data_IF_750877267747
#
_entry.id   IF_750877267747
#
_cell.length_a   1.000
_cell.length_b   1.000
_cell.length_c   1.000
_cell.angle_alpha   90.00
_cell.angle_beta   90.00
_cell.angle_gamma   90.00
#
_symmetry.space_group_name_H-M   'P 1'
#
loop_
_entity.id
_entity.type
_entity.pdbx_description
1 polymer ?
#
# COMPACT_ATOMS: atom_id res chain seq x y z
N UNK A 1 -1.27 -9.46 2.65
CA UNK A 1 -2.24 -10.51 1.61
C UNK A 1 -1.92 -10.67 0.16
N UNK A 2 -2.13 -9.25 -0.80
CA UNK A 2 -2.04 -9.53 -1.97
C UNK A 2 -0.69 -9.71 -2.48
N UNK A 3 0.37 -10.13 -2.11
CA UNK A 3 1.07 -10.94 -2.34
C UNK A 3 0.75 -12.12 -2.90
N UNK A 4 0.47 -12.91 -1.40
CA UNK A 4 0.36 -14.45 -1.49
C UNK A 4 -0.84 -14.27 -2.74
N UNK A 5 -1.78 -13.72 -3.77
CA UNK A 5 -2.53 -13.67 -4.95
C UNK A 5 -2.16 -13.36 -5.67
N UNK A 6 -0.81 -12.95 -5.92
CA UNK A 6 0.03 -12.32 -6.56
C UNK A 6 -1.10 -11.41 -7.75
N UNK A 7 -1.51 -10.31 -6.35
CA UNK A 7 -1.87 -8.78 -7.55
C UNK A 7 -1.48 -7.79 -6.37
N UNK A 8 -1.19 -6.93 -7.12
CA UNK A 8 -0.32 -5.84 -6.41
C UNK A 8 -1.22 -5.07 -5.59
N UNK A 9 -0.25 -4.52 -4.74
CA UNK A 9 -0.35 -3.97 -3.25
C UNK A 9 -0.25 -2.87 -2.86
N UNK A 10 -1.04 -1.69 -2.44
CA UNK A 10 -0.80 -0.24 -2.07
C UNK A 10 -1.24 -0.41 -0.51
N UNK A 11 -0.14 0.08 0.08
CA UNK A 11 -0.45 0.01 1.78
C UNK A 11 -0.61 1.56 1.63
N UNK A 12 -1.65 1.89 2.17
CA UNK A 12 -1.56 3.15 2.79
C UNK A 12 -1.59 4.12 3.99
N UNK A 13 -0.86 4.99 4.25
CA UNK A 13 -0.19 5.53 5.19
C UNK A 13 -1.25 6.71 6.39
N UNK A 14 -2.62 5.96 6.26
CA UNK A 14 -3.90 6.56 6.97
C UNK A 14 -4.37 5.65 8.02
N UNK A 15 -4.94 5.87 8.89
CA UNK A 15 -5.00 5.13 10.41
C UNK A 15 -4.55 4.26 10.56
N UNK A 16 -4.21 2.86 10.95
CA UNK A 16 -3.18 1.72 11.19
C UNK A 16 -2.27 1.50 10.52
N UNK A 17 -2.39 1.78 9.44
CA UNK A 17 -1.07 2.12 8.55
C UNK A 17 0.26 3.12 8.99
N UNK A 18 -0.11 4.23 9.33
CA UNK A 18 0.82 4.77 9.90
C UNK A 18 1.85 4.48 10.79
N UNK A 19 1.11 3.58 11.92
CA UNK A 19 1.86 2.98 13.13
C UNK A 19 2.51 1.50 12.38
N UNK A 20 2.30 0.54 11.52
CA UNK A 20 2.23 -0.44 11.14
C UNK A 20 3.71 -0.26 9.78
N UNK A 21 4.17 0.43 9.68
CA UNK A 21 5.29 1.12 8.24
C UNK A 21 6.89 -0.22 8.68
N UNK A 22 6.68 0.26 9.87
CA UNK A 22 8.06 -0.51 10.42
C UNK A 22 8.09 -2.02 10.49
N UNK A 23 6.67 -2.40 10.79
CA UNK A 23 6.75 -3.66 11.09
C UNK A 23 6.30 -4.69 9.67
N UNK A 24 6.52 -4.03 8.51
CA UNK A 24 6.08 -4.66 7.40
C UNK A 24 7.46 -5.72 6.98
N UNK A 25 7.00 -6.93 6.78
CA UNK A 25 7.82 -7.80 6.73
C UNK A 25 8.06 -8.11 5.52
N UNK A 26 6.49 -8.13 4.35
CA UNK A 26 6.71 -7.68 3.04
C UNK A 26 6.63 -6.57 2.16
N UNK A 27 7.18 -6.27 1.32
CA UNK A 27 7.27 -5.18 0.76
C UNK A 27 6.35 -4.47 -0.23
N UNK A 28 5.06 -3.73 -0.14
CA UNK A 28 4.13 -3.60 -0.48
C UNK A 28 4.68 -2.80 -2.07
N UNK A 29 4.11 -3.15 -3.56
CA UNK A 29 4.14 -2.68 -4.45
C UNK A 29 4.40 -1.04 -4.75
N UNK A 30 3.64 -0.42 -3.94
CA UNK A 30 3.50 0.83 -3.37
C UNK A 30 2.81 1.84 -2.44
N UNK A 31 3.30 2.33 -1.67
CA UNK A 31 3.28 2.90 -0.41
C UNK A 31 2.48 4.47 -0.43
N UNK A 32 1.62 4.71 -0.33
CA UNK A 32 0.42 5.44 -0.38
C UNK A 32 0.68 6.77 1.26
N UNK A 33 0.96 7.62 1.09
CA UNK A 33 0.20 8.56 2.24
C UNK A 33 -1.17 8.91 2.15
N UNK A 34 -2.03 8.42 1.44
CA UNK A 34 -3.94 8.58 1.34
C UNK A 34 -4.48 8.01 0.34
N UNK A 35 -5.80 7.96 0.33
CA UNK A 35 -6.57 7.39 -0.93
C UNK A 35 -6.64 7.59 -2.20
N UNK A 36 -6.23 9.37 -2.15
CA UNK A 36 -6.23 9.86 -3.42
C UNK A 36 -4.78 9.47 -4.15
N UNK A 37 -3.50 9.60 -3.71
CA UNK A 37 -2.34 8.82 -3.80
C UNK A 37 -2.48 7.63 -4.24
N UNK A 38 -2.74 6.53 -3.66
CA UNK A 38 -3.25 5.12 -4.44
C UNK A 38 -4.06 4.88 -5.49
N UNK A 39 -5.28 5.85 -5.63
CA UNK A 39 -6.07 5.81 -6.61
C UNK A 39 -5.43 6.63 -7.44
N UNK A 40 -4.46 7.50 -7.51
CA UNK A 40 -3.75 7.84 -8.33
C UNK A 40 -2.80 7.16 -9.40
N UNK A 41 -2.14 6.45 -8.08
CA UNK A 41 -0.97 5.04 -9.19
C UNK A 41 -1.90 4.25 -9.40
N UNK A 42 -3.22 3.82 -8.64
CA UNK A 42 -4.00 2.97 -9.94
C UNK A 42 -4.34 3.17 -10.78
N UNK A 43 -4.73 4.94 -11.73
CA UNK A 43 -5.32 5.14 -12.82
C UNK A 43 -3.88 5.40 -13.99
N UNK A 44 -2.63 5.24 -12.92
CA UNK A 44 -1.25 5.52 -14.15
C UNK A 44 -0.45 3.72 -14.35
N UNK A 45 -1.24 3.16 -13.42
CA UNK A 45 -0.56 1.84 -13.33
C UNK A 45 -0.72 1.11 -15.05
#
# INVERSE_FOLDING_TARGET
MGHNVGVNSIYVLTGHGKEGVEELTVKPDFIAQDIYEAAAWIMKA
#
